data_IF_078195452854
#
_entry.id   IF_078195452854
#
_cell.length_a   1.000
_cell.length_b   1.000
_cell.length_c   1.000
_cell.angle_alpha   90.00
_cell.angle_beta   90.00
_cell.angle_gamma   90.00
#
_symmetry.space_group_name_H-M   'P 1'
#
loop_
_entity.id
_entity.type
_entity.pdbx_description
1 polymer ?
#
# COMPACT_ATOMS: atom_id res chain seq x y z
N UNK A 1 23.76 19.46 0.42
CA UNK A 1 22.15 18.28 0.12
C UNK A 1 22.47 17.25 -0.36
N UNK A 2 21.35 16.24 0.47
CA UNK A 2 21.67 14.83 0.11
C UNK A 2 20.96 14.12 -1.49
N UNK A 3 21.87 13.76 -2.14
CA UNK A 3 21.68 13.11 -3.28
C UNK A 3 20.61 12.03 -3.39
N UNK A 4 19.09 12.88 -3.37
CA UNK A 4 17.89 11.51 -2.93
C UNK A 4 18.03 10.88 -4.49
N UNK A 5 18.10 11.61 -5.40
CA UNK A 5 17.95 10.35 -6.62
C UNK A 5 19.36 9.17 -6.60
N UNK A 6 20.35 9.64 -6.17
CA UNK A 6 21.19 8.28 -6.05
C UNK A 6 20.72 7.31 -5.26
N UNK A 7 20.38 8.02 -3.74
CA UNK A 7 19.73 7.04 -2.86
C UNK A 7 18.47 5.78 -2.92
N UNK A 8 17.50 7.00 -3.83
CA UNK A 8 16.43 6.39 -4.68
C UNK A 8 16.76 5.03 -5.51
N UNK A 9 17.45 5.22 -6.14
CA UNK A 9 18.71 4.66 -7.23
C UNK A 9 19.22 3.27 -6.28
N UNK A 10 19.80 3.38 -5.30
CA UNK A 10 19.89 2.40 -4.09
C UNK A 10 19.45 1.40 -3.82
N UNK A 11 18.33 2.46 -3.50
CA UNK A 11 17.24 1.56 -2.88
C UNK A 11 16.67 0.31 -3.65
N UNK A 12 16.21 1.14 -5.21
CA UNK A 12 16.16 0.00 -5.97
C UNK A 12 16.72 -1.04 -6.27
N UNK A 13 17.70 -0.63 -6.65
CA UNK A 13 19.20 -1.95 -7.06
C UNK A 13 19.38 -2.41 -5.29
N UNK A 14 19.07 -2.08 -4.06
CA UNK A 14 19.86 -2.97 -3.32
C UNK A 14 18.46 -3.59 -2.43
N UNK A 15 17.27 -3.38 -2.47
CA UNK A 15 16.07 -3.73 -1.40
C UNK A 15 14.93 -4.41 -2.23
N UNK A 16 14.86 -3.43 -3.69
CA UNK A 16 14.08 -4.14 -4.58
C UNK A 16 13.69 -5.47 -5.35
N UNK A 17 15.16 -5.14 -6.83
CA UNK A 17 15.60 -5.65 -7.33
C UNK A 17 16.04 -7.42 -6.54
N UNK A 18 16.87 -7.43 -5.54
CA UNK A 18 17.13 -8.84 -5.04
C UNK A 18 15.98 -9.63 -4.32
N UNK A 19 14.78 -8.73 -3.96
CA UNK A 19 13.75 -9.62 -3.51
C UNK A 19 12.76 -9.54 -4.54
N UNK A 20 13.15 -10.22 -6.21
CA UNK A 20 12.51 -10.65 -6.86
C UNK A 20 11.19 -10.12 -7.62
N UNK A 21 11.48 -8.81 -7.55
CA UNK A 21 10.47 -7.47 -8.16
C UNK A 21 11.33 -7.62 -9.21
N UNK A 22 9.69 -8.24 -10.46
CA UNK A 22 10.50 -8.46 -11.69
C UNK A 22 9.82 -7.33 -12.84
N UNK A 23 8.64 -6.68 -12.17
CA UNK A 23 7.49 -6.05 -12.57
C UNK A 23 8.17 -4.58 -13.23
N UNK A 24 8.52 -4.44 -14.45
CA UNK A 24 9.34 -3.18 -14.81
C UNK A 24 8.73 -1.99 -14.71
N UNK A 25 7.54 -1.88 -14.89
CA UNK A 25 6.64 -0.27 -14.80
C UNK A 25 6.59 -0.25 -13.11
N UNK A 26 6.77 -1.23 -12.43
CA UNK A 26 7.33 -0.79 -10.65
C UNK A 26 7.91 -0.45 -10.27
N UNK A 27 9.53 -1.11 -10.89
CA UNK A 27 10.70 -0.56 -10.52
C UNK A 27 11.16 0.65 -11.64
N UNK A 28 10.54 1.13 -12.44
CA UNK A 28 10.42 2.45 -12.73
C UNK A 28 9.55 3.73 -12.21
N UNK A 29 8.39 3.07 -11.40
CA UNK A 29 7.63 4.12 -10.56
C UNK A 29 8.63 4.07 -8.92
N UNK A 30 9.02 2.82 -8.68
CA UNK A 30 9.52 3.44 -7.36
C UNK A 30 11.20 3.89 -8.04
N UNK A 31 11.77 4.07 -8.83
CA UNK A 31 12.98 4.75 -9.02
C UNK A 31 12.39 6.01 -9.59
N UNK A 32 11.44 6.78 -10.21
CA UNK A 32 11.08 7.86 -10.28
C UNK A 32 9.87 8.81 -9.34
N UNK A 33 9.47 8.15 -8.28
CA UNK A 33 8.47 8.52 -7.50
C UNK A 33 9.57 9.34 -6.57
N UNK A 34 9.84 10.39 -5.58
CA UNK A 34 10.73 10.87 -4.28
C UNK A 34 9.71 10.52 -3.04
N UNK A 35 10.14 9.44 -2.77
CA UNK A 35 10.15 9.03 -1.37
C UNK A 35 9.89 10.05 -0.07
N UNK A 36 11.19 10.52 -0.14
CA UNK A 36 11.64 11.48 0.58
C UNK A 36 10.19 13.03 0.48
N UNK A 37 9.69 13.13 -0.22
CA UNK A 37 8.77 14.06 -0.40
C UNK A 37 7.58 13.37 0.70
N UNK A 38 7.50 12.25 1.05
CA UNK A 38 5.88 11.70 1.61
C UNK A 38 6.34 11.20 2.98
N UNK A 39 7.50 12.01 3.26
CA UNK A 39 7.86 12.20 4.81
C UNK A 39 8.55 13.59 5.68
N UNK A 40 8.70 13.84 6.70
CA UNK A 40 8.65 15.17 7.03
C UNK A 40 9.79 15.26 7.98
N UNK A 41 10.27 16.38 7.89
CA UNK A 41 11.83 16.50 9.06
C UNK A 41 12.91 15.65 9.05
N UNK A 42 13.63 15.26 9.99
CA UNK A 42 14.68 14.31 9.78
C UNK A 42 14.59 13.05 9.25
N UNK A 43 13.47 12.40 9.02
CA UNK A 43 12.66 11.33 8.61
C UNK A 43 13.22 10.99 6.65
N UNK A 44 13.72 12.83 6.27
CA UNK A 44 14.44 12.47 5.04
C UNK A 44 15.58 11.81 4.71
N UNK A 45 16.51 11.74 5.98
CA UNK A 45 17.91 11.42 5.90
C UNK A 45 18.14 10.03 5.71
N UNK A 46 16.49 9.29 6.48
CA UNK A 46 16.90 7.43 6.44
C UNK A 46 15.31 6.86 5.16
N UNK A 47 14.82 7.63 4.69
CA UNK A 47 13.66 7.55 4.17
C UNK A 47 13.82 5.99 3.02
N UNK A 48 15.04 6.16 2.83
CA UNK A 48 15.49 5.13 1.63
C UNK A 48 16.09 4.06 2.65
N UNK A 49 16.21 3.98 3.90
CA UNK A 49 16.29 2.54 4.57
C UNK A 49 15.28 1.50 4.62
N UNK A 50 15.61 0.32 4.52
CA UNK A 50 14.59 -0.93 4.69
C UNK A 50 13.72 -0.48 5.93
N UNK A 51 13.23 0.25 6.48
CA UNK A 51 12.57 0.69 7.77
C UNK A 51 11.12 1.08 7.48
N UNK A 52 10.23 0.81 7.97
CA UNK A 52 9.07 1.42 8.29
C UNK A 52 8.76 2.68 8.66
N UNK A 53 8.32 4.31 8.26
CA UNK A 53 8.69 5.27 9.03
C UNK A 53 7.32 5.72 8.97
N UNK A 54 7.19 6.26 10.42
CA UNK A 54 6.17 6.68 10.93
C UNK A 54 5.88 7.62 10.50
N UNK A 55 4.19 8.08 10.16
CA UNK A 55 4.11 9.62 9.32
C UNK A 55 3.33 10.23 10.38
N UNK A 56 3.02 9.43 11.53
CA UNK A 56 1.90 10.49 12.11
C UNK A 56 0.23 9.48 12.26
N UNK A 57 -0.28 9.80 13.28
CA UNK A 57 -1.40 8.99 13.47
C UNK A 57 -1.66 7.28 13.29
N UNK A 58 -0.06 6.95 13.76
CA UNK A 58 0.47 5.30 13.72
C UNK A 58 -0.21 4.98 12.79
N UNK A 59 0.26 5.62 11.51
CA UNK A 59 0.47 5.23 10.26
C UNK A 59 1.96 5.05 9.97
N UNK A 60 2.18 4.05 9.02
CA UNK A 60 3.72 4.13 8.42
C UNK A 60 4.07 4.14 6.94
N UNK A 61 4.63 4.80 6.38
CA UNK A 61 5.30 4.39 5.29
C UNK A 61 6.28 2.90 5.37
N UNK A 62 5.62 2.12 4.79
CA UNK A 62 5.79 0.65 4.60
C UNK A 62 7.36 0.57 4.22
N UNK A 63 8.40 -0.07 4.92
CA UNK A 63 9.79 -0.50 3.63
C UNK A 63 9.46 -0.81 2.60
N UNK A 64 10.52 -0.06 1.51
CA UNK A 64 10.71 -0.32 0.24
C UNK A 64 10.30 -1.50 0.11
N UNK A 65 11.17 -2.74 0.49
CA UNK A 65 11.20 -3.92 0.13
C UNK A 65 9.98 -4.58 0.06
N UNK A 66 9.26 -4.51 1.16
CA UNK A 66 8.08 -5.04 1.57
C UNK A 66 6.45 -4.37 0.90
N UNK A 67 6.85 -3.24 0.57
CA UNK A 67 5.90 -2.65 -0.36
C UNK A 67 6.16 -2.92 -1.67
N UNK A 68 7.08 -3.34 -1.83
CA UNK A 68 7.50 -3.87 -3.74
C UNK A 68 6.78 -5.21 -3.80
N UNK A 69 6.88 -5.68 -2.83
CA UNK A 69 6.77 -7.02 -2.52
C UNK A 69 5.58 -7.14 -2.50
N UNK A 70 4.80 -6.63 -2.33
CA UNK A 70 3.15 -6.69 -1.86
C UNK A 70 2.34 -6.34 -3.70
N UNK A 71 3.03 -5.04 -4.21
CA UNK A 71 2.55 -4.63 -5.71
C UNK A 71 3.04 -5.77 -6.47
N UNK A 72 4.35 -6.25 -6.47
CA UNK A 72 4.84 -7.15 -7.31
C UNK A 72 3.55 -8.33 -7.12
N UNK A 73 3.37 -8.59 -6.04
CA UNK A 73 2.15 -9.87 -5.91
C UNK A 73 0.89 -9.28 -6.64
N UNK A 74 0.89 -8.34 -6.44
CA UNK A 74 -0.62 -7.55 -6.96
C UNK A 74 -0.56 -7.83 -9.01
N UNK A 75 0.69 -7.79 -9.29
CA UNK A 75 0.71 -7.76 -10.58
C UNK A 75 -0.43 -6.56 -11.93
N UNK A 76 0.16 -5.19 -11.30
CA UNK A 76 -1.21 -4.25 -11.84
C UNK A 76 -1.00 -4.17 -13.44
N UNK A 77 -1.82 -3.63 -14.06
CA UNK A 77 -1.73 -2.75 -15.30
C UNK A 77 -2.48 -2.02 -15.64
N UNK A 78 -2.31 -1.17 -16.32
CA UNK A 78 -2.48 0.25 -17.04
C UNK A 78 -4.08 0.22 -17.34
N UNK A 79 -4.63 -0.52 -17.51
CA UNK A 79 -6.41 -0.61 -17.45
C UNK A 79 -6.73 -0.93 -15.91
N UNK A 80 -6.50 -1.24 -14.88
CA UNK A 80 -6.42 -1.44 -13.80
C UNK A 80 -7.20 -0.43 -12.99
N UNK A 81 -8.38 -0.29 -12.10
CA UNK A 81 -8.76 0.83 -11.22
C UNK A 81 -8.25 0.34 -9.56
N UNK A 82 -7.42 0.67 -9.06
CA UNK A 82 -6.52 0.59 -7.53
C UNK A 82 -7.40 1.46 -6.72
N UNK A 83 -7.37 0.56 -5.63
CA UNK A 83 -7.59 1.13 -3.81
C UNK A 83 -6.93 1.01 -3.28
N UNK A 84 -6.28 2.35 -2.60
CA UNK A 84 -5.05 2.20 -1.58
C UNK A 84 -5.66 2.21 -0.37
N UNK A 85 -5.27 0.80 0.37
CA UNK A 85 -5.87 1.17 2.14
C UNK A 85 -5.30 1.44 3.06
N UNK A 86 -5.46 3.08 4.03
CA UNK A 86 -4.36 3.23 4.93
C UNK A 86 -3.28 4.29 4.29
N UNK A 87 -3.63 5.12 3.01
CA UNK A 87 -2.52 5.10 2.19
C UNK A 87 -2.01 6.25 2.80
N UNK A 88 -2.19 7.02 4.21
CA UNK A 88 -1.11 7.43 4.85
C UNK A 88 -0.68 9.09 3.86
N UNK A 89 0.29 9.39 3.68
CA UNK A 89 0.62 10.81 3.12
C UNK A 89 0.62 10.58 1.36
N UNK A 90 0.19 9.33 0.86
CA UNK A 90 -0.26 9.10 -0.10
C UNK A 90 0.98 8.29 -1.32
N UNK A 91 2.06 8.02 -0.90
CA UNK A 91 3.14 7.57 -1.61
C UNK A 91 2.72 5.80 -2.80
N UNK A 92 1.81 5.32 -2.01
CA UNK A 92 1.24 4.24 -2.51
C UNK A 92 0.54 4.57 -3.39
N UNK A 93 -0.25 5.57 -3.20
CA UNK A 93 -1.34 6.19 -4.31
C UNK A 93 -0.97 6.46 -5.44
N UNK A 94 0.67 7.10 -5.41
CA UNK A 94 1.22 7.58 -6.34
C UNK A 94 1.81 6.39 -6.70
N UNK A 95 2.34 5.62 -6.66
CA UNK A 95 2.73 4.60 -7.26
C UNK A 95 1.91 3.49 -8.10
N UNK A 96 0.93 3.12 -7.39
CA UNK A 96 -0.83 3.17 -8.51
C UNK A 96 -1.59 3.85 -9.47
N UNK A 97 -0.89 4.73 -8.87
CA UNK A 97 -1.55 5.43 -10.14
C UNK A 97 -0.45 5.72 -11.46
N UNK A 98 0.64 5.50 -11.55
CA UNK A 98 1.66 5.22 -12.82
C UNK A 98 1.59 4.15 -13.47
N UNK A 99 0.70 2.72 -12.66
CA UNK A 99 0.72 1.59 -12.74
C UNK A 99 -0.96 1.21 -13.43
N UNK A 100 -1.72 1.84 -12.68
CA UNK A 100 -3.17 2.29 -13.15
C UNK A 100 -3.84 2.62 -13.98
N UNK A 101 -5.06 2.63 -14.83
CA UNK A 101 -5.78 3.95 -15.07
C UNK A 101 -6.05 4.68 -14.11
N UNK A 102 -6.59 4.28 -12.86
CA UNK A 102 -6.92 5.33 -11.97
C UNK A 102 -6.39 4.62 -10.08
N UNK A 103 -6.24 5.06 -9.22
CA UNK A 103 -6.05 5.26 -7.82
C UNK A 103 -6.93 5.87 -7.06
N UNK A 104 -7.42 5.35 -6.01
CA UNK A 104 -7.85 6.10 -5.00
C UNK A 104 -7.46 5.34 -3.73
N UNK A 105 -6.49 6.48 -3.22
CA UNK A 105 -6.37 6.51 -1.97
C UNK A 105 -7.50 6.50 -0.71
N UNK A 106 -7.67 5.82 0.56
CA UNK A 106 -8.21 5.79 1.33
C UNK A 106 -7.65 5.83 2.72
N UNK A 107 -8.11 7.05 3.50
CA UNK A 107 -7.48 7.32 4.97
C UNK A 107 -8.22 8.09 5.81
N UNK A 108 -8.46 7.86 7.27
CA UNK A 108 -9.14 7.99 8.18
C UNK A 108 -8.76 9.18 8.94
N UNK A 109 -7.38 9.75 8.92
CA UNK A 109 -6.91 10.92 9.35
C UNK A 109 -7.63 11.80 8.45
N UNK A 110 -7.67 13.19 8.75
CA UNK A 110 -8.08 13.99 8.21
C UNK A 110 -6.95 15.03 7.29
N UNK A 111 -5.73 15.39 8.62
CA UNK A 111 -4.33 15.57 8.25
C UNK A 111 -3.49 14.90 7.25
N UNK A 112 -3.81 13.85 7.23
CA UNK A 112 -2.56 12.85 6.39
C UNK A 112 -3.21 12.66 4.80
N UNK A 113 -4.77 13.13 4.70
CA UNK A 113 -5.58 13.34 3.25
C UNK A 113 -5.34 14.74 3.04
N UNK A 114 -5.35 15.80 3.89
CA UNK A 114 -4.75 16.80 3.25
C UNK A 114 -3.33 16.86 2.57
N UNK A 115 -2.35 16.05 3.20
CA UNK A 115 -0.97 16.10 2.69
C UNK A 115 -0.88 14.79 1.86
N UNK A 116 -1.49 14.08 1.54
CA UNK A 116 -1.45 13.49 0.48
C UNK A 116 -1.96 13.98 -0.66
N UNK A 117 -3.15 14.85 -0.99
CA UNK A 117 -3.91 15.30 -1.89
C UNK A 117 -2.74 16.39 -2.45
N UNK A 118 -2.21 17.01 -1.23
CA UNK A 118 -1.50 18.29 -1.63
C UNK A 118 0.24 17.29 -2.69
N UNK A 119 0.52 16.57 -2.14
CA UNK A 119 1.74 15.64 -2.64
C UNK A 119 0.99 15.59 -4.09
N UNK A 120 -0.39 14.86 -4.17
CA UNK A 120 -0.16 14.27 -5.22
C UNK A 120 -0.73 15.89 -6.37
N UNK A 121 -1.16 16.59 -5.83
CA UNK A 121 -1.34 17.75 -7.09
C UNK A 121 0.18 18.50 -6.78
N UNK A 122 1.21 18.70 -6.06
CA UNK A 122 2.50 18.93 -6.52
C UNK A 122 3.27 17.94 -7.67
N UNK A 123 3.10 16.59 -7.16
CA UNK A 123 3.92 15.69 -8.35
C UNK A 123 2.82 15.73 -9.51
N UNK A 124 1.97 16.70 -10.24
CA UNK A 124 1.27 16.68 -11.24
C UNK A 124 0.64 14.88 -11.86
N UNK A 125 0.00 14.60 -10.63
CA UNK A 125 -0.60 13.14 -10.55
C UNK A 125 -2.21 13.51 -11.11
N UNK A 126 -3.00 13.28 -12.22
CA UNK A 126 -4.08 13.12 -12.22
C UNK A 126 -5.33 12.67 -12.41
N UNK A 127 -4.68 11.27 -12.22
CA UNK A 127 -5.26 9.86 -11.90
C UNK A 127 -5.35 9.19 -10.94
N UNK A 128 -5.10 10.17 -9.57
CA UNK A 128 -5.32 9.85 -8.08
C UNK A 128 -5.99 10.49 -7.21
N UNK A 129 -6.60 10.27 -5.99
CA UNK A 129 -7.20 10.68 -5.57
C UNK A 129 -7.20 10.38 -3.91
N UNK A 130 -6.29 11.29 -2.86
CA UNK A 130 -7.16 11.00 -1.75
C UNK A 130 -8.62 11.58 -0.69
N UNK A 131 -9.26 10.27 -0.60
CA UNK A 131 -10.37 10.58 0.12
C UNK A 131 -10.64 10.44 1.60
N UNK A 132 -10.82 10.81 2.07
CA UNK A 132 -11.14 10.79 3.75
C UNK A 132 -12.11 9.48 4.10
N UNK A 133 -12.09 8.20 4.64
CA UNK A 133 -13.19 7.70 5.30
C UNK A 133 -12.48 6.77 6.18
N UNK A 134 -13.70 5.86 6.70
CA UNK A 134 -13.25 5.18 7.69
C UNK A 134 -12.32 4.02 6.84
N UNK A 135 -11.74 3.05 6.89
CA UNK A 135 -10.68 2.31 6.63
C UNK A 135 -11.06 0.97 6.27
N UNK A 136 -11.96 -0.34 7.46
CA UNK A 136 -12.35 -0.87 7.62
C UNK A 136 -13.33 -0.97 6.35
N UNK A 137 -14.22 0.04 6.31
CA UNK A 137 -14.96 0.18 5.05
C UNK A 137 -14.65 -0.27 3.36
N UNK A 138 -13.34 -0.21 3.53
CA UNK A 138 -13.07 0.43 2.10
C UNK A 138 -13.29 1.70 1.50
N UNK A 139 -13.34 2.08 0.40
CA UNK A 139 -14.15 2.97 -0.76
C UNK A 139 -15.51 2.60 -1.51
N UNK A 140 -16.43 2.10 -1.18
CA UNK A 140 -17.24 1.69 -2.22
C UNK A 140 -18.08 2.30 -3.48
N UNK A 141 -17.53 3.55 -2.96
CA UNK A 141 -18.49 4.72 -4.31
C UNK A 141 -17.82 4.20 -5.92
N UNK A 142 -16.43 3.92 -5.69
CA UNK A 142 -16.11 3.70 -7.12
C UNK A 142 -15.70 2.08 -7.24
N UNK A 143 -15.81 1.21 -6.63
CA UNK A 143 -15.66 -0.31 -6.36
C UNK A 143 -16.75 -0.51 -7.96
N UNK A 144 -16.12 -1.24 -8.45
CA UNK A 144 -15.21 -2.41 -7.75
C UNK A 144 -13.74 -2.21 -8.69
N UNK A 145 -12.95 -2.65 -7.68
CA UNK A 145 -11.50 -2.59 -7.74
C UNK A 145 -10.95 -3.77 -8.67
N UNK A 146 -9.86 -3.92 -9.51
CA UNK A 146 -9.26 -4.64 -9.94
C UNK A 146 -8.26 -4.99 -8.68
N UNK A 147 -7.20 -3.92 -8.40
CA UNK A 147 -6.16 -4.26 -7.63
C UNK A 147 -6.70 -3.43 -5.70
N UNK A 148 -6.17 -4.27 -4.90
CA UNK A 148 -6.61 -3.38 -3.61
C UNK A 148 -5.45 -3.56 -3.03
N UNK A 149 -4.67 -2.25 -2.11
CA UNK A 149 -3.71 -2.60 -1.76
C UNK A 149 -4.01 -2.49 -0.13
N UNK A 150 -3.25 -2.84 0.54
CA UNK A 150 -3.33 -2.70 2.37
C UNK A 150 -2.17 -1.89 2.85
N UNK A 151 -2.08 -0.94 3.41
CA UNK A 151 -0.49 -0.32 3.82
C UNK A 151 -0.31 -0.57 5.46
N UNK A 152 -0.73 -1.89 5.62
CA UNK A 152 -0.44 -2.14 7.05
C UNK A 152 -0.31 -3.44 7.48
N UNK A 153 -0.45 -3.92 8.62
CA UNK A 153 -0.75 -5.62 8.85
C UNK A 153 -1.91 -5.05 9.62
N UNK A 154 -3.20 -6.54 9.35
CA UNK A 154 -4.66 -6.68 9.88
C UNK A 154 -4.76 -7.96 10.71
N UNK A 155 -5.11 -7.89 11.70
CA UNK A 155 -5.74 -9.45 12.47
C UNK A 155 -6.62 -10.46 11.84
N UNK A 156 -7.18 -9.69 11.35
CA UNK A 156 -8.35 -9.90 10.16
C UNK A 156 -8.63 -9.40 8.99
N UNK A 157 -8.66 -9.40 7.76
CA UNK A 157 -9.46 -8.82 6.34
C UNK A 157 -10.44 -8.93 6.56
N UNK A 158 -11.44 -7.54 6.55
CA UNK A 158 -12.73 -7.46 6.56
C UNK A 158 -12.97 -7.59 5.40
N UNK A 159 -14.90 -8.58 4.88
CA UNK A 159 -15.34 -8.74 4.02
C UNK A 159 -15.80 -7.90 3.14
N UNK A 160 -15.82 -6.48 4.04
CA UNK A 160 -16.69 -5.30 2.73
C UNK A 160 -15.43 -4.49 1.91
N UNK A 161 -14.30 -5.06 2.38
CA UNK A 161 -13.39 -4.82 1.77
C UNK A 161 -12.72 -5.83 0.63
N UNK A 162 -12.56 -6.68 0.82
CA UNK A 162 -12.91 -7.73 -0.17
C UNK A 162 -13.86 -8.33 -0.99
N UNK A 163 -15.23 -7.92 -0.63
CA UNK A 163 -16.38 -7.40 -1.66
C UNK A 163 -16.48 -7.12 -2.90
N UNK A 164 -15.15 -5.31 -2.49
CA UNK A 164 -15.05 -4.37 -3.58
C UNK A 164 -14.28 -4.98 -4.58
N UNK A 165 -13.59 -6.22 -4.72
CA UNK A 165 -12.82 -6.62 -5.37
C UNK A 165 -13.66 -6.72 -7.31
N UNK A 166 -13.00 -6.37 -7.87
CA UNK A 166 -13.96 -7.07 -9.08
C UNK A 166 -13.34 -8.50 -9.69
N UNK A 167 -14.26 -8.90 -10.34
CA UNK A 167 -14.17 -10.38 -10.95
C UNK A 167 -12.50 -10.73 -11.69
N UNK A 168 -11.89 -11.73 -11.41
CA UNK A 168 -10.29 -11.47 -11.62
C UNK A 168 -9.47 -10.52 -10.38
N UNK A 169 -9.90 -9.92 -9.65
CA UNK A 169 -9.15 -8.78 -8.49
C UNK A 169 -8.58 -9.56 -7.65
N UNK A 170 -7.48 -8.69 -7.41
CA UNK A 170 -6.95 -8.85 -6.21
C UNK A 170 -6.27 -8.27 -5.18
N UNK A 171 -6.04 -8.17 -4.40
CA UNK A 171 -5.75 -7.94 -2.85
C UNK A 171 -4.25 -7.94 -2.31
N UNK A 172 -3.95 -7.38 -1.39
CA UNK A 172 -2.63 -8.01 -1.19
C UNK A 172 -2.55 -7.17 0.34
N UNK A 173 -2.16 -7.99 1.37
CA UNK A 173 -2.36 -7.36 2.76
C UNK A 173 -1.39 -8.18 3.67
N UNK A 174 -0.81 -7.75 4.48
CA UNK A 174 -0.27 -8.22 6.14
C UNK A 174 -0.88 -9.11 6.74
N UNK A 175 -0.92 -10.22 6.86
CA UNK A 175 -2.24 -10.57 7.91
C UNK A 175 -1.01 -11.29 9.33
N UNK A 176 -1.82 -10.32 10.10
CA UNK A 176 -0.83 -10.61 11.51
C UNK A 176 -1.74 -11.60 12.35
N UNK A 177 -1.17 -13.19 12.24
CA UNK A 177 -1.89 -14.23 12.42
C UNK A 177 -1.61 -14.32 14.31
N UNK A 178 -0.63 -13.62 14.67
CA UNK A 178 -0.07 -13.64 16.17
C UNK A 178 1.22 -14.51 16.57
N UNK A 179 1.65 -14.00 17.62
CA UNK A 179 2.84 -15.04 17.92
C UNK A 179 4.00 -14.56 17.28
N UNK A 180 3.99 -13.21 16.62
CA UNK A 180 5.27 -12.83 16.06
C UNK A 180 5.00 -13.26 14.50
N UNK A 181 4.07 -13.79 13.74
CA UNK A 181 3.80 -14.36 12.53
C UNK A 181 3.29 -13.39 11.75
N UNK A 182 3.65 -12.98 10.44
CA UNK A 182 2.67 -11.58 9.72
C UNK A 182 3.17 -12.65 8.50
N UNK A 183 1.91 -12.43 7.95
CA UNK A 183 1.61 -13.29 6.44
C UNK A 183 1.66 -11.89 5.41
N UNK A 184 2.16 -11.74 4.38
CA UNK A 184 2.10 -10.94 3.43
C UNK A 184 1.16 -11.86 2.22
N UNK A 185 -0.45 -11.77 2.09
CA UNK A 185 -1.05 -12.44 1.42
C UNK A 185 -1.65 -11.65 0.48
N UNK A 186 -1.57 -12.81 -0.63
CA UNK A 186 -2.82 -12.57 -2.07
C UNK A 186 -4.28 -12.73 -2.05
N UNK A 187 -4.91 -12.21 -1.79
CA UNK A 187 -6.05 -12.35 -2.12
C UNK A 187 -6.99 -12.35 -3.51
N UNK A 188 -7.66 -13.60 -4.04
CA UNK A 188 -8.16 -12.94 -5.48
C UNK A 188 -9.57 -13.83 -5.53
N UNK A 189 -10.48 -12.95 -6.06
CA UNK A 189 -11.65 -13.00 -6.52
C UNK A 189 -11.84 -13.58 -7.87
N UNK A 190 -12.97 -14.83 -7.95
CA UNK A 190 -13.22 -15.38 -9.24
C UNK A 190 -14.16 -15.88 -8.75
N UNK A 191 -15.22 -14.97 -9.88
CA UNK A 191 -16.81 -14.89 -9.55
C UNK A 191 -17.10 -14.64 -8.50
N UNK A 192 -18.04 -15.66 -7.50
CA UNK A 192 -18.62 -15.69 -6.07
C UNK A 192 -17.56 -15.88 -5.02
N UNK A 193 -16.17 -16.23 -5.75
CA UNK A 193 -15.69 -17.57 -4.56
C UNK A 193 -13.97 -16.34 -4.52
N UNK A 194 -13.65 -16.57 -3.66
CA UNK A 194 -11.72 -16.03 -2.90
C UNK A 194 -11.31 -16.89 -2.74
N UNK A 195 -10.07 -16.69 -3.11
CA UNK A 195 -8.78 -17.92 -3.01
C UNK A 195 -8.02 -17.00 -2.11
N UNK A 196 -7.17 -17.53 -1.49
CA UNK A 196 -6.03 -16.77 -1.00
C UNK A 196 -4.72 -17.43 -1.10
N UNK A 197 -3.20 -16.68 -1.26
CA UNK A 197 -1.82 -17.69 -0.97
C UNK A 197 -1.02 -16.65 -0.25
N UNK A 198 -0.25 -17.28 0.60
CA UNK A 198 1.02 -16.27 0.72
C UNK A 198 2.01 -16.17 -0.36
N UNK A 199 2.73 -14.93 -0.11
CA UNK A 199 3.74 -14.28 -1.02
C UNK A 199 4.69 -14.31 -0.03
N UNK A 200 4.92 -13.99 0.98
CA UNK A 200 5.97 -13.86 1.60
C UNK A 200 5.63 -13.67 3.82
N UNK A 201 6.69 -14.26 4.29
CA UNK A 201 6.81 -13.28 5.41
C UNK A 201 7.41 -11.57 5.61
N UNK A 202 6.50 -11.25 6.23
CA UNK A 202 7.34 -9.77 7.17
C UNK A 202 6.51 -9.06 7.43
N UNK A 203 6.70 -8.88 9.07
CA UNK A 203 5.95 -7.53 9.84
C UNK A 203 6.10 -6.25 9.42
N UNK A 204 4.92 -6.01 9.69
CA UNK A 204 4.77 -4.49 9.21
C UNK A 204 4.02 -4.12 10.44
N UNK A 205 3.78 -2.63 10.55
CA UNK A 205 3.44 -1.84 12.14
C UNK A 205 1.79 -1.84 11.51
N UNK A 206 0.97 -2.63 12.40
CA UNK A 206 -0.65 -2.71 12.53
C UNK A 206 -1.31 -1.34 12.16
N UNK A 207 -2.15 -1.85 10.87
CA UNK A 207 -3.05 -0.61 10.74
C UNK A 207 -4.41 -0.45 11.59
N UNK A 208 -4.16 0.64 12.24
CA UNK A 208 -5.28 1.24 13.14
C UNK A 208 -7.00 0.42 12.89
N UNK A 209 -8.09 0.61 13.50
CA UNK A 209 -8.99 0.84 12.62
C UNK A 209 -9.58 -0.32 12.56
N UNK A 210 -8.77 -1.83 12.60
CA UNK A 210 -9.39 -2.81 12.11
C UNK A 210 -9.39 -3.87 13.63
N UNK A 211 -10.28 -3.96 14.17
CA UNK A 211 -10.74 -5.31 15.32
C UNK A 211 -10.56 -6.65 14.83
N UNK A 212 -9.75 -7.27 15.55
CA UNK A 212 -9.70 -8.52 15.61
C UNK A 212 -11.41 -9.39 16.14
N UNK A 213 -12.16 -10.30 15.31
CA UNK A 213 -13.17 -10.28 15.88
C UNK A 213 -13.11 -11.27 17.20
N UNK A 214 -13.94 -11.01 18.25
CA UNK A 214 -13.81 -11.61 19.57
C UNK A 214 -13.41 -13.53 19.09
N UNK A 215 -11.76 -13.93 19.46
CA UNK A 215 -11.91 -15.33 19.50
C UNK A 215 -12.77 -15.55 21.02
N UNK A 216 -13.77 -16.24 21.27
CA UNK A 216 -14.11 -17.04 22.81
C UNK A 216 -13.40 -18.24 22.49
N UNK A 217 -12.67 -17.50 23.57
CA UNK A 217 -12.00 -18.95 24.09
C UNK A 217 -12.38 -19.78 25.53
N UNK A 218 -13.00 -20.99 25.20
CA UNK A 218 -13.58 -21.53 26.02
C UNK A 218 -12.89 -22.05 26.81
#
# INVERSE_FOLDING_TARGET
MPDYTAMRQNMVDGQVLPNQVKHKALIGALADTPREAFVEGDKKGYVYSDRHIELGAERFLIGARVFAGLVEGLSPSAEDVALDVGCGTGYGTAILSKLCAMAVGIEEDSELVGKASALLTELEIDNAVAVQGPLGGGYSREAPYNVILVEGALPQVPQKIVEQLANGGRMAVVVNRGRGLYEATLITRVRDSFGSRVLFNSEVPSLPGFSAAPVFTF
#
